data_IF_243808463316
#
_entry.id   IF_243808463316
#
_cell.length_a   1.000
_cell.length_b   1.000
_cell.length_c   1.000
_cell.angle_alpha   90.00
_cell.angle_beta   90.00
_cell.angle_gamma   90.00
#
_symmetry.space_group_name_H-M   'P 1'
#
loop_
_entity.id
_entity.type
_entity.pdbx_description
1 polymer ?
#
# COMPACT_ATOMS: atom_id res chain seq x y z
N UNK A 1 19.50 21.55 -11.64
CA UNK A 1 19.93 20.35 -11.68
C UNK A 1 19.56 19.54 -12.80
N UNK A 2 21.07 19.26 -13.43
CA UNK A 2 21.28 18.12 -14.78
C UNK A 2 20.39 17.01 -14.06
N UNK A 3 19.29 16.16 -14.88
CA UNK A 3 19.24 15.06 -15.08
C UNK A 3 20.11 13.89 -14.64
N UNK A 4 19.63 13.29 -14.00
CA UNK A 4 20.57 11.74 -13.47
C UNK A 4 20.35 10.82 -14.93
N UNK A 5 21.47 10.19 -15.07
CA UNK A 5 21.32 9.46 -16.61
C UNK A 5 20.13 8.41 -15.83
N UNK A 6 19.77 7.28 -17.25
CA UNK A 6 18.31 6.70 -16.84
C UNK A 6 18.93 5.29 -15.89
N UNK A 7 20.93 4.90 -15.99
CA UNK A 7 21.05 4.03 -15.54
C UNK A 7 21.20 4.04 -13.93
N UNK A 8 21.76 5.37 -13.76
CA UNK A 8 21.49 6.27 -11.77
C UNK A 8 20.82 5.93 -11.49
N UNK A 9 19.05 6.15 -12.33
CA UNK A 9 18.06 5.65 -11.52
C UNK A 9 17.75 4.48 -11.27
N UNK A 10 17.48 3.65 -12.45
CA UNK A 10 17.41 2.09 -12.20
C UNK A 10 18.26 1.80 -11.42
N UNK A 11 19.43 1.60 -10.82
CA UNK A 11 20.56 1.26 -10.22
C UNK A 11 20.14 2.36 -8.49
N UNK A 12 19.57 2.86 -8.33
CA UNK A 12 19.06 3.62 -7.31
C UNK A 12 18.10 3.00 -6.45
N UNK A 13 17.59 2.68 -7.61
CA UNK A 13 15.63 1.88 -7.63
C UNK A 13 15.83 0.27 -7.16
N UNK A 14 16.91 -0.18 -7.87
CA UNK A 14 17.61 -1.62 -7.24
C UNK A 14 18.16 -2.20 -6.49
N UNK A 15 18.71 -0.74 -5.94
CA UNK A 15 19.75 -0.69 -4.62
C UNK A 15 18.13 -0.90 -3.40
N UNK A 16 17.34 0.08 -3.81
CA UNK A 16 16.31 0.32 -2.90
C UNK A 16 15.05 -1.20 -2.47
N UNK A 17 14.85 -1.29 -4.03
CA UNK A 17 14.24 -2.67 -3.49
C UNK A 17 15.05 -3.99 -3.26
N UNK A 18 16.36 -4.01 -3.20
CA UNK A 18 17.31 -4.93 -2.99
C UNK A 18 17.14 -4.50 -1.07
N UNK A 19 17.54 -3.73 -0.78
CA UNK A 19 17.20 -3.38 0.41
C UNK A 19 15.75 -3.86 1.11
N UNK A 20 14.59 -3.12 0.57
CA UNK A 20 13.63 -3.84 0.93
C UNK A 20 13.64 -5.15 1.04
N UNK A 21 13.54 -5.74 0.09
CA UNK A 21 14.30 -7.26 0.40
C UNK A 21 15.01 -7.94 1.46
N UNK A 22 16.15 -7.53 1.81
CA UNK A 22 16.75 -7.56 2.63
C UNK A 22 16.06 -7.20 4.13
N UNK A 23 15.58 -6.15 4.71
CA UNK A 23 15.35 -6.04 5.62
C UNK A 23 13.97 -6.78 6.16
N UNK A 24 13.10 -6.47 4.99
CA UNK A 24 11.82 -7.39 5.21
C UNK A 24 12.25 -9.00 5.64
N UNK A 25 12.96 -9.49 5.10
CA UNK A 25 13.50 -11.12 5.35
C UNK A 25 13.88 -11.19 6.59
N UNK A 26 14.95 -10.01 7.27
CA UNK A 26 15.58 -10.00 8.23
C UNK A 26 14.45 -9.52 9.48
N UNK A 27 13.58 -9.51 9.30
CA UNK A 27 12.49 -9.33 9.93
C UNK A 27 11.28 -10.53 10.21
N UNK A 28 11.94 -11.36 9.30
CA UNK A 28 11.33 -12.82 9.60
C UNK A 28 10.33 -12.73 8.45
N UNK A 29 10.14 -11.94 7.60
CA UNK A 29 8.99 -11.80 6.22
C UNK A 29 9.30 -12.99 5.57
N UNK A 30 7.93 -13.82 5.04
CA UNK A 30 8.67 -15.20 4.21
C UNK A 30 8.56 -14.28 2.83
N UNK A 31 9.40 -15.32 2.07
CA UNK A 31 9.82 -14.88 0.51
C UNK A 31 7.85 -14.45 -0.31
N UNK A 32 7.92 -15.45 -0.30
CA UNK A 32 6.47 -15.83 -0.74
C UNK A 32 5.29 -16.55 0.17
N UNK A 33 4.87 -16.20 -0.19
CA UNK A 33 3.11 -17.08 0.09
C UNK A 33 3.37 -18.05 1.03
N UNK A 34 3.05 -18.59 2.38
CA UNK A 34 3.53 -19.59 2.94
C UNK A 34 2.36 -20.86 2.34
N UNK A 35 1.37 -20.42 1.07
CA UNK A 35 0.75 -21.34 0.64
C UNK A 35 1.45 -22.16 -0.92
N UNK A 36 2.74 -21.36 -0.81
CA UNK A 36 3.21 -22.00 -2.14
C UNK A 36 3.22 -22.00 -3.08
N UNK A 37 1.96 -21.10 -3.45
CA UNK A 37 1.50 -20.48 -4.70
C UNK A 37 1.36 -19.37 -5.20
N UNK A 38 1.86 -18.62 -5.93
CA UNK A 38 1.99 -17.52 -6.94
C UNK A 38 0.39 -16.83 -7.43
N UNK A 39 -0.04 -16.19 -7.07
CA UNK A 39 -1.72 -15.69 -7.62
C UNK A 39 -1.28 -14.02 -8.10
N UNK A 40 -2.16 -13.61 -9.33
CA UNK A 40 -2.10 -12.63 -9.51
C UNK A 40 -2.62 -11.07 -8.95
N UNK A 41 -3.73 -12.28 -8.39
CA UNK A 41 -5.02 -11.16 -7.72
C UNK A 41 -5.41 -12.45 -6.50
N UNK A 42 -5.88 -11.75 -5.21
CA UNK A 42 -6.58 -12.13 -4.29
C UNK A 42 -7.60 -11.17 -4.12
N UNK A 43 -8.93 -11.63 -4.19
CA UNK A 43 -10.17 -10.94 -4.12
C UNK A 43 -11.12 -10.86 -2.76
N UNK A 44 -10.31 -11.81 -1.58
CA UNK A 44 -11.30 -12.05 -0.51
C UNK A 44 -10.21 -10.85 0.14
N UNK A 45 -10.44 -9.86 1.08
CA UNK A 45 -9.79 -9.25 1.99
C UNK A 45 -9.46 -10.13 3.67
N UNK A 46 -9.83 -11.37 3.78
CA UNK A 46 -9.93 -12.12 4.44
C UNK A 46 -9.36 -13.12 4.38
N UNK A 47 -8.78 -13.46 3.20
CA UNK A 47 -7.73 -15.13 2.64
C UNK A 47 -6.41 -14.35 3.42
N UNK A 48 -6.19 -15.63 3.87
CA UNK A 48 -4.58 -15.85 4.09
C UNK A 48 -4.06 -15.66 2.85
N UNK A 49 -4.37 -15.77 2.13
CA UNK A 49 -2.79 -14.81 1.17
C UNK A 49 -3.87 -13.61 0.78
N UNK A 50 -4.21 -12.75 1.54
CA UNK A 50 -4.31 -11.56 1.49
C UNK A 50 -2.54 -10.77 1.98
N UNK A 51 -2.18 -9.74 1.42
CA UNK A 51 -0.84 -9.33 1.81
C UNK A 51 -0.13 -10.24 1.43
N UNK A 52 -0.13 -11.51 0.32
CA UNK A 52 0.58 -12.59 0.21
C UNK A 52 1.16 -12.45 -1.19
N UNK A 53 0.92 -12.30 -2.04
CA UNK A 53 0.26 -12.42 -3.62
C UNK A 53 1.18 -11.28 -3.91
N UNK A 54 0.68 -11.64 -5.41
CA UNK A 54 1.72 -10.24 -6.80
C UNK A 54 0.51 -8.67 -6.44
N UNK A 55 -0.95 -8.97 -6.20
CA UNK A 55 -1.81 -8.02 -5.86
C UNK A 55 -2.88 -8.76 -5.10
N UNK A 56 -3.48 -7.53 -4.66
CA UNK A 56 -5.16 -7.42 -4.20
C UNK A 56 -5.62 -6.09 -3.63
N UNK A 57 -6.37 -6.24 -2.87
CA UNK A 57 -7.51 -4.89 -2.88
C UNK A 57 -6.56 -3.65 -2.14
N UNK A 58 -5.52 -3.85 -2.15
CA UNK A 58 -4.69 -2.92 -0.79
C UNK A 58 -3.52 -2.29 -2.12
N UNK A 59 -3.43 -3.33 -3.12
CA UNK A 59 -2.47 -2.53 -4.02
C UNK A 59 -3.51 -0.92 -5.06
N UNK A 60 -4.35 -1.22 -4.73
CA UNK A 60 -4.98 0.23 -5.09
C UNK A 60 -4.75 1.34 -4.39
N UNK A 61 -4.36 1.33 -2.97
CA UNK A 61 -3.91 2.09 -1.91
C UNK A 61 -2.65 2.62 -2.29
N UNK A 62 -1.50 1.85 -2.55
CA UNK A 62 0.13 1.95 -3.02
C UNK A 62 -0.19 2.46 -4.04
N UNK A 63 -1.63 2.13 -5.39
CA UNK A 63 -1.33 3.50 -6.65
C UNK A 63 -1.81 4.58 -6.05
N UNK A 64 -2.44 4.77 -5.14
CA UNK A 64 -3.17 6.22 -4.64
C UNK A 64 -1.78 6.32 -3.99
N UNK A 65 -1.06 6.06 -3.15
CA UNK A 65 0.26 6.89 -2.52
C UNK A 65 1.42 7.19 -3.75
N UNK A 66 1.34 6.78 -5.09
CA UNK A 66 2.12 7.39 -6.16
C UNK A 66 1.46 8.46 -6.82
N UNK A 67 0.16 8.45 -6.46
CA UNK A 67 -0.56 9.79 -6.96
C UNK A 67 -0.32 11.03 -5.64
N UNK A 68 -0.12 10.39 -4.24
CA UNK A 68 0.21 11.53 -3.65
C UNK A 68 1.37 11.71 -3.45
N UNK A 69 2.64 11.09 -3.29
CA UNK A 69 3.66 11.53 -3.36
C UNK A 69 4.20 12.13 -4.87
N UNK A 70 3.94 11.77 -6.37
CA UNK A 70 4.35 12.60 -6.99
C UNK A 70 3.59 14.05 -6.74
N UNK A 71 2.28 14.40 -6.45
CA UNK A 71 1.35 15.73 -6.20
C UNK A 71 2.60 16.40 -5.00
N UNK A 72 2.91 15.80 -3.92
CA UNK A 72 3.64 16.06 -2.58
C UNK A 72 5.20 16.40 -2.76
N UNK A 73 5.61 15.83 -3.53
CA UNK A 73 6.80 15.64 -4.48
C UNK A 73 7.39 17.08 -5.68
N UNK A 74 5.99 17.03 -6.32
CA UNK A 74 6.18 18.25 -6.98
C UNK A 74 6.30 19.83 -6.52
N UNK A 75 5.05 19.68 -5.27
CA UNK A 75 5.27 21.18 -4.75
C UNK A 75 6.19 21.15 -3.72
N UNK A 76 6.75 20.44 -3.00
CA UNK A 76 7.40 20.32 -2.07
C UNK A 76 9.14 20.76 -2.63
N UNK A 77 9.48 19.86 -3.46
CA UNK A 77 10.61 20.00 -4.49
C UNK A 77 10.92 19.93 -5.97
N UNK A 78 9.62 21.05 -6.26
CA UNK A 78 9.76 21.62 -7.88
C UNK A 78 10.88 21.29 -8.65
N UNK A 79 12.38 21.44 -8.22
CA UNK A 79 13.53 22.07 -8.90
C UNK A 79 14.07 20.40 -9.00
N UNK A 80 13.64 19.61 -8.71
CA UNK A 80 14.30 18.30 -8.45
C UNK A 80 13.79 17.02 -9.83
N UNK A 81 14.89 16.93 -10.51
CA UNK A 81 14.76 15.71 -11.74
C UNK A 81 13.42 14.92 -11.85
N UNK A 82 12.60 14.30 -12.36
CA UNK A 82 11.45 13.53 -12.40
C UNK A 82 11.93 11.98 -11.49
N UNK A 83 13.03 11.72 -12.36
CA UNK A 83 13.44 10.15 -11.41
C UNK A 83 14.45 10.08 -10.05
N UNK A 84 14.74 11.29 -9.93
CA UNK A 84 15.13 11.78 -8.14
C UNK A 84 13.52 11.86 -7.24
N UNK A 85 12.70 12.58 -7.93
CA UNK A 85 11.63 12.52 -7.25
C UNK A 85 11.12 11.23 -6.49
N UNK A 86 10.89 10.13 -8.01
CA UNK A 86 10.51 8.50 -7.98
C UNK A 86 11.73 8.17 -6.54
N UNK A 87 12.73 8.10 -6.56
CA UNK A 87 13.65 7.72 -5.85
C UNK A 87 13.27 7.67 -4.36
N UNK A 88 13.45 9.07 -4.37
CA UNK A 88 12.34 9.78 -3.09
C UNK A 88 11.00 9.00 -2.63
N UNK A 89 10.15 9.01 -3.56
CA UNK A 89 8.65 8.55 -3.56
C UNK A 89 8.98 7.16 -2.97
N UNK A 90 9.77 5.91 -3.47
CA UNK A 90 9.97 4.43 -3.91
C UNK A 90 11.01 4.58 -1.94
N UNK A 91 11.58 5.70 -1.56
CA UNK A 91 12.39 5.71 -0.37
C UNK A 91 10.94 5.65 0.97
N UNK A 92 10.14 6.98 0.95
CA UNK A 92 9.19 6.51 1.52
C UNK A 92 8.26 5.83 1.28
N UNK A 93 7.67 5.22 0.13
CA UNK A 93 6.60 3.81 -0.01
C UNK A 93 7.62 2.42 1.16
N UNK A 94 8.79 2.81 0.77
CA UNK A 94 9.69 1.38 1.39
C UNK A 94 9.90 1.39 2.99
N UNK A 95 9.73 3.12 3.14
CA UNK A 95 9.62 2.77 4.92
C UNK A 95 8.54 2.59 5.66
N UNK A 96 7.34 2.89 4.53
CA UNK A 96 6.03 2.46 4.83
C UNK A 96 6.05 0.90 5.10
N UNK A 97 6.51 0.62 3.98
CA UNK A 97 6.68 -1.14 4.39
C UNK A 97 7.20 -1.70 5.34
N UNK A 98 8.46 -1.23 6.06
CA UNK A 98 8.84 -1.56 7.04
C UNK A 98 8.00 -1.07 8.50
N UNK A 99 7.70 0.02 8.29
CA UNK A 99 7.03 0.07 9.49
C UNK A 99 5.70 -0.79 9.48
N UNK A 100 4.84 -1.21 8.73
CA UNK A 100 3.84 -2.17 8.22
C UNK A 100 3.83 -3.23 8.69
N UNK A 101 4.99 -4.05 8.36
CA UNK A 101 5.50 -5.04 8.98
C UNK A 101 6.35 -5.43 10.37
N UNK A 102 6.42 -4.11 10.86
CA UNK A 102 6.74 -3.96 12.13
C UNK A 102 5.71 -4.80 12.56
N UNK A 103 5.86 -5.54 14.35
CA UNK A 103 5.21 -6.46 15.68
C UNK A 103 4.72 -5.55 15.86
N UNK A 104 4.73 -4.08 15.89
CA UNK A 104 3.50 -3.11 16.97
C UNK A 104 2.63 -2.84 15.63
N UNK A 105 2.37 -2.35 14.33
CA UNK A 105 1.67 -2.34 13.28
C UNK A 105 0.97 -3.70 13.11
N UNK A 106 1.66 -4.79 12.52
CA UNK A 106 0.84 -5.85 12.86
C UNK A 106 0.30 -6.14 13.86
N UNK A 107 0.09 -6.51 15.18
CA UNK A 107 -0.44 -6.10 16.28
C UNK A 107 -1.61 -5.24 16.16
N UNK A 108 -1.28 -4.17 16.13
CA UNK A 108 -2.89 -2.80 15.83
C UNK A 108 -3.68 -3.21 14.73
N UNK A 109 -3.00 -4.02 13.08
CA UNK A 109 -4.14 -4.15 12.42
C UNK A 109 -5.34 -5.68 12.96
N UNK A 110 -4.39 -6.31 13.62
CA UNK A 110 -5.25 -7.43 13.98
C UNK A 110 -6.34 -7.27 14.96
N UNK A 111 -6.68 -5.99 15.71
CA UNK A 111 -7.59 -5.33 16.25
C UNK A 111 -8.77 -5.11 15.24
N UNK A 112 -8.65 -5.06 14.16
CA UNK A 112 -9.68 -4.88 13.09
C UNK A 112 -10.31 -6.38 12.47
N UNK A 113 -11.20 -6.15 12.16
CA UNK A 113 -12.42 -6.95 12.00
C UNK A 113 -11.63 -8.18 10.53
N UNK A 114 -10.95 -7.28 9.92
CA UNK A 114 -11.03 -7.60 8.22
C UNK A 114 -9.31 -7.94 8.06
N UNK A 115 -8.62 -7.54 9.15
CA UNK A 115 -7.13 -7.73 9.41
C UNK A 115 -6.92 -8.84 10.89
N UNK A 116 -8.03 -9.39 11.11
CA UNK A 116 -7.74 -10.29 12.42
C UNK A 116 -6.40 -11.62 11.96
N UNK A 117 -6.36 -12.04 10.57
CA UNK A 117 -5.47 -13.55 10.53
C UNK A 117 -3.92 -12.43 9.87
N UNK A 118 -3.90 -11.08 10.03
CA UNK A 118 -2.74 -10.59 9.61
C UNK A 118 -1.56 -10.64 10.03
N UNK A 119 -0.58 -11.21 9.48
CA UNK A 119 0.83 -11.58 10.08
C UNK A 119 2.38 -10.68 9.35
N UNK A 120 1.64 -9.39 8.80
CA UNK A 120 2.81 -9.09 7.78
C UNK A 120 2.44 -9.04 6.15
N UNK A 121 3.44 -8.71 5.55
CA UNK A 121 3.60 -8.75 3.44
C UNK A 121 4.10 -10.11 3.63
N UNK A 122 4.35 -10.85 2.76
CA UNK A 122 5.08 -11.52 2.13
C UNK A 122 6.03 -10.52 1.56
N UNK A 123 7.53 -10.80 1.13
CA UNK A 123 8.19 -10.11 0.51
C UNK A 123 8.05 -9.72 -0.84
N UNK A 124 7.75 -10.61 -1.43
CA UNK A 124 6.75 -10.78 -2.57
C UNK A 124 5.88 -9.71 -3.06
N UNK A 125 4.80 -9.32 -2.29
CA UNK A 125 3.42 -8.51 -2.40
C UNK A 125 4.54 -6.94 -1.76
N UNK A 126 5.05 -7.22 -0.51
CA UNK A 126 5.74 -5.55 -0.90
C UNK A 126 6.59 -5.09 -1.55
N UNK A 127 7.46 -5.70 -2.25
CA UNK A 127 8.10 -5.28 -3.32
C UNK A 127 7.14 -5.04 -4.87
N UNK A 128 5.89 -6.35 -4.93
CA UNK A 128 4.64 -5.34 -6.17
C UNK A 128 4.21 -4.11 -5.58
N UNK A 129 3.54 -3.86 -4.07
CA UNK A 129 3.11 -2.36 -3.77
C UNK A 129 3.93 -1.61 -3.79
N UNK A 130 5.49 -1.50 -3.82
CA UNK A 130 6.22 -0.67 -4.03
C UNK A 130 6.20 -0.23 -5.73
N UNK A 131 6.29 -1.37 -6.43
CA UNK A 131 6.30 -1.21 -7.79
C UNK A 131 4.92 -0.83 -8.38
N UNK A 132 3.59 -0.84 -7.57
CA UNK A 132 2.82 -0.01 -7.23
C UNK A 132 2.13 0.94 -7.50
N UNK A 133 3.05 1.38 -6.35
CA UNK A 133 3.42 3.06 -6.40
C UNK A 133 4.20 3.84 -7.08
N UNK A 134 5.22 3.05 -7.77
CA UNK A 134 6.03 3.49 -8.87
C UNK A 134 5.38 3.74 -10.04
N UNK A 135 3.86 2.95 -10.26
CA UNK A 135 3.21 3.16 -11.16
C UNK A 135 2.13 4.10 -11.33
N UNK A 136 1.77 4.45 -10.29
CA UNK A 136 1.03 5.26 -10.11
C UNK A 136 1.79 6.69 -10.01
N UNK A 137 2.87 7.17 -9.34
CA UNK A 137 3.58 7.76 -9.71
C UNK A 137 3.99 8.19 -11.36
N UNK A 138 4.33 7.35 -11.66
CA UNK A 138 4.74 7.71 -13.22
C UNK A 138 3.07 8.15 -14.05
N UNK A 139 2.04 7.75 -13.43
CA UNK A 139 0.67 7.79 -14.50
C UNK A 139 0.15 9.08 -13.65
N UNK A 140 0.83 9.90 -12.48
CA UNK A 140 0.38 10.93 -11.96
C UNK A 140 1.22 11.89 -13.05
N UNK A 141 1.66 11.74 -13.15
CA UNK A 141 3.37 12.39 -14.01
C UNK A 141 3.09 12.75 -15.43
N UNK A 142 2.08 12.38 -15.67
CA UNK A 142 1.69 12.31 -17.37
C UNK A 142 0.12 12.58 -17.66
N UNK A 143 -0.46 12.32 -16.74
CA UNK A 143 -1.95 12.81 -16.79
C UNK A 143 -2.19 14.15 -16.01
N UNK A 144 -3.23 14.83 -16.57
CA UNK A 144 -3.81 16.28 -15.91
C UNK A 144 -4.15 15.83 -14.69
N UNK A 145 -4.09 16.41 -13.51
CA UNK A 145 -4.37 16.54 -11.85
C UNK A 145 -5.83 16.24 -11.44
N UNK A 146 -6.46 16.82 -12.39
CA UNK A 146 -7.98 16.42 -12.34
C UNK A 146 -8.40 15.30 -12.44
N UNK A 147 -7.90 14.63 -13.77
CA UNK A 147 -8.30 12.66 -13.78
C UNK A 147 -7.40 11.48 -12.76
N UNK A 148 -6.44 12.81 -12.42
CA UNK A 148 -5.73 11.69 -11.31
C UNK A 148 -6.34 11.70 -10.13
N UNK A 149 -7.06 12.89 -9.34
CA UNK A 149 -7.87 12.85 -8.16
C UNK A 149 -9.41 12.32 -8.41
N UNK A 150 -9.91 12.27 -9.99
CA UNK A 150 -11.17 11.38 -9.78
C UNK A 150 -10.70 10.28 -9.65
N UNK A 151 -9.59 9.79 -10.33
CA UNK A 151 -9.85 8.03 -10.24
C UNK A 151 -8.96 7.83 -8.94
N UNK A 152 -8.59 8.50 -8.30
CA UNK A 152 -8.11 8.42 -6.67
C UNK A 152 -9.54 7.98 -5.79
N UNK A 153 -10.11 8.76 -6.34
CA UNK A 153 -11.62 9.20 -5.65
C UNK A 153 -12.44 8.03 -5.67
N UNK A 154 -12.20 7.32 -7.36
CA UNK A 154 -12.79 6.49 -7.13
C UNK A 154 -12.65 5.32 -7.22
N UNK A 155 -11.31 4.97 -7.20
CA UNK A 155 -10.72 3.46 -6.36
C UNK A 155 -11.05 3.95 -4.73
N UNK A 156 -10.67 4.92 -3.82
CA UNK A 156 -11.70 4.77 -2.54
C UNK A 156 -13.03 4.41 -2.26
N UNK A 157 -13.62 5.10 -3.41
CA UNK A 157 -15.65 4.47 -3.27
C UNK A 157 -15.25 3.06 -3.69
N UNK A 158 -14.85 2.89 -4.60
CA UNK A 158 -14.73 1.31 -5.16
C UNK A 158 -14.32 0.23 -4.44
N UNK A 159 -13.18 0.34 -3.36
CA UNK A 159 -12.92 -0.31 -2.96
C UNK A 159 -13.64 -0.48 -1.47
N UNK A 160 -13.75 0.98 -0.79
CA UNK A 160 -14.75 0.77 0.48
C UNK A 160 -16.37 0.17 -0.09
N UNK A 161 -16.62 0.21 -1.12
CA UNK A 161 -18.00 -0.18 -1.32
C UNK A 161 -17.79 -2.18 -1.71
N UNK A 162 -16.42 -2.00 -1.95
CA UNK A 162 -16.42 -3.62 -2.44
C UNK A 162 -15.94 -4.83 -1.55
N UNK A 163 -15.05 -3.85 -0.44
CA UNK A 163 -14.64 -5.14 1.06
C UNK A 163 -14.74 -3.96 1.90
N UNK A 164 -15.68 -2.88 2.26
CA UNK A 164 -15.83 -1.62 3.44
C UNK A 164 -14.62 -1.21 3.90
N UNK A 165 -13.68 -1.18 3.37
CA UNK A 165 -12.14 -0.75 3.70
C UNK A 165 -11.33 0.16 2.26
N UNK A 166 -10.60 0.97 2.52
CA UNK A 166 -10.09 1.59 1.38
C UNK A 166 -8.48 2.12 2.18
N UNK A 167 -7.65 3.35 1.44
CA UNK A 167 -6.72 3.81 2.09
C UNK A 167 -6.96 4.72 3.11
N UNK A 168 -8.08 5.99 3.08
CA UNK A 168 -8.41 6.55 3.77
C UNK A 168 -8.83 6.20 4.87
N UNK A 169 -9.78 5.07 5.68
CA UNK A 169 -10.33 4.32 6.12
C UNK A 169 -9.10 3.69 7.13
N UNK A 170 -8.06 2.91 6.22
CA UNK A 170 -7.02 2.15 7.16
C UNK A 170 -6.04 3.52 7.38
N UNK A 171 -5.78 4.53 6.77
CA UNK A 171 -4.82 5.50 7.49
C UNK A 171 -5.52 5.85 8.71
N UNK A 172 -6.80 5.88 8.90
CA UNK A 172 -7.78 6.63 10.08
C UNK A 172 -7.66 5.88 11.20
N UNK A 173 -7.70 4.78 10.72
CA UNK A 173 -7.91 3.42 11.96
C UNK A 173 -6.35 3.27 12.44
N UNK A 174 -5.24 3.45 11.64
CA UNK A 174 -4.11 3.38 12.32
C UNK A 174 -3.99 4.48 13.04
N UNK A 175 -3.79 5.68 12.80
CA UNK A 175 -3.70 7.16 13.64
C UNK A 175 -4.78 7.89 15.01
N UNK A 176 -5.84 7.13 14.91
CA UNK A 176 -6.79 7.29 15.72
C UNK A 176 -6.90 6.48 16.76
N UNK A 177 -7.32 6.90 17.96
CA UNK A 177 -7.32 6.17 19.27
C UNK A 177 -8.43 4.92 18.77
N UNK A 178 -7.95 3.58 19.18
CA UNK A 178 -8.55 2.42 18.96
C UNK A 178 -9.87 2.33 20.00
N UNK A 179 -9.99 2.85 20.89
CA UNK A 179 -11.18 3.68 21.67
C UNK A 179 -11.98 4.08 21.33
N UNK A 180 -11.82 5.07 20.41
CA UNK A 180 -12.52 6.40 19.75
C UNK A 180 -14.02 5.40 18.95
N UNK A 181 -15.13 6.35 19.43
CA UNK A 181 -16.27 6.04 18.77
C UNK A 181 -16.47 5.88 17.40
N UNK A 182 -16.25 6.63 16.52
CA UNK A 182 -15.99 6.82 15.22
C UNK A 182 -14.98 5.09 14.32
N UNK A 183 -13.89 5.22 15.74
CA UNK A 183 -13.12 3.99 15.12
C UNK A 183 -13.91 2.51 15.05
N UNK A 184 -14.83 2.58 16.38
CA UNK A 184 -15.30 1.44 16.81
C UNK A 184 -16.60 0.73 15.98
N UNK A 185 -16.96 2.63 15.35
CA UNK A 185 -18.40 2.23 14.14
C UNK A 185 -17.75 1.59 12.91
N UNK A 186 -16.69 2.37 12.60
CA UNK A 186 -16.05 1.49 11.33
C UNK A 186 -15.66 0.28 11.49
N UNK A 187 -15.00 -0.40 12.33
CA UNK A 187 -14.99 -1.78 12.77
C UNK A 187 -16.18 -2.38 12.93
N UNK A 188 -17.23 -2.27 13.84
CA UNK A 188 -18.34 -3.09 13.43
C UNK A 188 -19.13 -2.95 12.25
N UNK A 189 -18.86 -1.49 11.49
CA UNK A 189 -19.31 -1.54 10.05
C UNK A 189 -18.38 -3.00 9.28
N UNK A 190 -17.48 -2.68 9.23
CA UNK A 190 -16.39 -3.82 8.41
C UNK A 190 -17.00 -5.16 8.82
N UNK A 191 -16.88 -5.51 10.15
CA UNK A 191 -16.84 -7.00 10.52
C UNK A 191 -18.53 -7.53 10.27
N UNK A 192 -20.01 -6.29 9.70
CA UNK A 192 -21.03 -6.91 9.48
C UNK A 192 -21.21 -7.51 8.01
N UNK A 193 -19.74 -7.15 7.39
CA UNK A 193 -19.47 -8.00 6.32
C UNK A 193 -19.17 -9.56 6.02
N UNK A 194 -18.90 -10.27 7.51
CA UNK A 194 -18.23 -11.22 7.59
C UNK A 194 -19.54 -12.01 8.29
N UNK A 195 -20.65 -11.32 8.71
CA UNK A 195 -21.66 -12.06 8.79
C UNK A 195 -22.44 -12.70 7.99
N UNK A 196 -22.68 -14.47 8.16
CA UNK A 196 -23.53 -15.13 6.98
C UNK A 196 -24.59 -14.77 6.67
N UNK A 197 -25.28 -13.83 5.59
CA UNK A 197 -26.13 -13.23 5.29
C UNK A 197 -25.62 -12.01 4.85
N UNK A 198 -24.82 -11.16 5.31
CA UNK A 198 -24.53 -9.85 4.68
C UNK A 198 -24.19 -9.65 3.93
N UNK A 199 -24.76 -10.25 2.47
CA UNK A 199 -25.33 -10.05 1.00
C UNK A 199 -25.54 -8.41 0.57
N UNK A 200 -24.89 -8.02 -0.17
CA UNK A 200 -25.03 -6.21 -0.71
C UNK A 200 -26.65 -6.55 -1.30
#
# INVERSE_FOLDING_TARGET
MAPLPLWAIAAGAAFLIALQVAVLHGLGQPLISASGHILLWVGSPVSPDTSQQLADWYSFSHFIHGFIFFGLLRWLAPRLPLGVRLLIAMAVEITWEFAENSPAVIHHYREQALAAGYSGDSVLNSVCDTLTMSAGFFFASVVRARYVIALALGLEIFTAWSIRDNLTLNVFNLIAPSGWAPVKAIHDWQAGSLRPGGGH
#
